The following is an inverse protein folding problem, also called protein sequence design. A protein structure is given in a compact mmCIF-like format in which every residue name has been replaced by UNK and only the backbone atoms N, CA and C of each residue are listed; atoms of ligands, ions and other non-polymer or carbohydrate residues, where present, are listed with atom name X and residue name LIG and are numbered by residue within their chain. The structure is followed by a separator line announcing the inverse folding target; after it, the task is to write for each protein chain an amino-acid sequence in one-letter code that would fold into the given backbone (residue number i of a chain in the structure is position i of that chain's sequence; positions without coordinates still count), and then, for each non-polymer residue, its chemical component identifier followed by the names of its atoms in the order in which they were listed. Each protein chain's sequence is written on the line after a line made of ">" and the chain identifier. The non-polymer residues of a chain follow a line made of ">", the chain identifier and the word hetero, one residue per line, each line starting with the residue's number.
data_IF_735602382905
#
_entry.id   IF_735602382905
#
_cell.length_a   1.000
_cell.length_b   1.000
_cell.length_c   1.000
_cell.angle_alpha   90.00
_cell.angle_beta   90.00
_cell.angle_gamma   90.00
#
_symmetry.space_group_name_H-M   'P 1'
#
loop_
_entity.id
_entity.type
_entity.pdbx_description
1 polymer ?
#
# COMPACT_ATOMS: atom_id res chain seq x y z
N UNK A 1 -25.72 6.07 27.10
CA UNK A 1 -25.28 7.26 27.50
C UNK A 1 -23.23 7.29 27.24
N UNK A 2 -22.53 8.12 27.69
CA UNK A 2 -21.77 8.09 27.24
C UNK A 2 -21.22 7.89 25.96
N UNK A 3 -21.11 8.69 24.95
CA UNK A 3 -20.81 10.08 24.64
C UNK A 3 -18.83 9.74 24.13
N UNK A 4 -18.89 10.32 22.79
CA UNK A 4 -17.40 10.03 22.44
C UNK A 4 -17.70 11.50 20.89
N UNK A 5 -17.99 12.56 21.64
CA UNK A 5 -17.92 14.03 20.52
C UNK A 5 -16.18 14.09 19.83
N UNK A 6 -16.12 13.08 19.11
CA UNK A 6 -14.91 13.85 18.13
C UNK A 6 -15.60 15.05 17.90
N UNK A 7 -14.84 16.01 18.08
CA UNK A 7 -14.73 17.19 17.80
C UNK A 7 -14.81 16.92 15.93
N UNK A 8 -15.46 17.65 15.29
CA UNK A 8 -15.36 17.23 13.49
C UNK A 8 -14.18 18.06 13.12
N UNK A 9 -13.97 18.82 13.78
CA UNK A 9 -12.69 19.90 13.26
C UNK A 9 -11.48 19.49 13.81
N UNK A 10 -11.38 18.34 14.84
CA UNK A 10 -10.03 17.74 14.77
C UNK A 10 -9.96 16.74 13.93
N UNK A 11 -10.29 15.62 13.08
CA UNK A 11 -10.07 15.17 12.16
C UNK A 11 -9.51 15.71 11.24
N UNK A 12 -8.41 15.40 11.40
CA UNK A 12 -6.96 15.01 10.53
C UNK A 12 -7.34 14.56 9.05
N UNK A 13 -8.07 13.41 8.68
CA UNK A 13 -8.76 12.51 7.59
C UNK A 13 -9.36 13.36 6.64
N UNK A 14 -9.79 12.12 5.62
CA UNK A 14 -10.71 12.67 4.59
C UNK A 14 -12.53 12.74 5.41
N UNK A 15 -13.32 13.18 4.89
CA UNK A 15 -14.29 13.08 5.16
C UNK A 15 -15.08 11.71 4.99
N UNK A 16 -15.47 11.62 5.94
CA UNK A 16 -16.42 10.02 6.33
C UNK A 16 -17.77 10.11 5.58
N UNK A 17 -17.79 9.54 3.72
CA UNK A 17 -19.30 10.20 3.51
C UNK A 17 -20.48 9.34 3.82
N UNK A 18 -20.37 8.77 4.83
CA UNK A 18 -21.33 8.23 5.89
C UNK A 18 -21.94 8.86 6.93
N UNK A 19 -20.74 8.76 7.79
CA UNK A 19 -20.62 9.83 8.89
C UNK A 19 -21.14 10.98 8.57
N UNK A 20 -20.91 11.54 7.33
CA UNK A 20 -21.06 12.96 6.80
C UNK A 20 -22.66 13.01 6.31
N UNK A 21 -23.26 11.86 6.56
CA UNK A 21 -24.67 11.90 5.53
C UNK A 21 -24.62 12.76 4.11
N UNK A 22 -23.48 12.01 3.62
CA UNK A 22 -23.26 12.29 2.32
C UNK A 22 -24.31 10.77 1.11
N UNK A 23 -23.69 10.09 1.66
CA UNK A 23 -24.79 8.90 1.63
C UNK A 23 -25.44 7.86 1.95
N UNK A 24 -26.48 7.39 1.85
CA UNK A 24 -27.35 6.23 2.85
C UNK A 24 -26.19 5.30 2.99
N UNK A 25 -26.64 4.88 4.15
CA UNK A 25 -25.48 3.45 4.99
C UNK A 25 -26.15 2.36 4.15
N UNK A 26 -27.83 2.07 3.25
CA UNK A 26 -28.14 1.13 2.36
C UNK A 26 -27.65 0.61 1.42
N UNK A 27 -27.11 2.41 0.88
CA UNK A 27 -26.27 2.47 -0.99
C UNK A 27 -25.29 1.72 -0.42
N UNK A 28 -24.06 2.24 0.46
CA UNK A 28 -23.14 1.79 0.89
C UNK A 28 -22.69 0.17 1.31
N UNK A 29 -23.39 -0.61 1.98
CA UNK A 29 -23.70 -2.07 1.96
C UNK A 29 -24.39 -2.43 0.84
N UNK A 30 -24.98 -1.83 -0.05
CA UNK A 30 -25.28 -2.59 -1.92
C UNK A 30 -24.05 -2.70 -2.53
N UNK A 31 -23.27 -1.15 -2.55
CA UNK A 31 -22.14 -1.36 -3.23
C UNK A 31 -21.32 -2.70 -2.99
N UNK A 32 -21.16 -2.43 -1.81
CA UNK A 32 -19.96 -3.55 -0.94
C UNK A 32 -20.37 -4.80 -1.30
N UNK A 33 -21.84 -5.51 -1.20
CA UNK A 33 -22.19 -6.31 -1.71
C UNK A 33 -22.00 -7.08 -3.43
N UNK A 34 -21.75 -5.82 -3.93
CA UNK A 34 -21.81 -5.83 -5.38
C UNK A 34 -20.31 -5.65 -5.38
N UNK A 35 -19.67 -5.02 -5.14
CA UNK A 35 -18.12 -4.89 -5.00
C UNK A 35 -17.64 -6.44 -5.14
N UNK A 36 -18.54 -7.10 -3.87
CA UNK A 36 -17.79 -8.31 -3.25
C UNK A 36 -17.91 -9.51 -4.27
N UNK A 37 -19.10 -9.37 -4.43
CA UNK A 37 -19.83 -10.37 -5.84
C UNK A 37 -18.94 -10.16 -6.95
N UNK A 38 -18.61 -9.34 -7.62
CA UNK A 38 -17.70 -8.91 -8.69
C UNK A 38 -16.28 -9.75 -8.26
N UNK A 39 -15.70 -9.21 -7.38
CA UNK A 39 -14.19 -9.97 -7.02
C UNK A 39 -14.30 -11.21 -6.87
N UNK A 40 -15.62 -11.98 -6.14
CA UNK A 40 -15.67 -13.58 -5.88
C UNK A 40 -15.78 -14.13 -7.21
N UNK A 41 -16.43 -13.38 -8.14
CA UNK A 41 -17.10 -14.09 -9.49
C UNK A 41 -15.44 -14.11 -10.33
N UNK A 42 -14.35 -13.13 -10.37
CA UNK A 42 -13.38 -12.83 -11.26
C UNK A 42 -12.55 -13.55 -10.47
N UNK A 43 -12.28 -14.11 -8.95
CA UNK A 43 -11.16 -14.60 -8.18
C UNK A 43 -11.57 -16.19 -8.73
N UNK A 44 -12.75 -16.81 -9.05
CA UNK A 44 -13.54 -17.99 -9.07
C UNK A 44 -12.68 -18.34 -11.00
N UNK A 45 -12.97 -17.35 -11.80
CA UNK A 45 -12.34 -17.23 -12.66
C UNK A 45 -11.27 -17.42 -13.00
N UNK A 46 -10.59 -16.65 -12.47
CA UNK A 46 -8.66 -17.00 -12.40
C UNK A 46 -8.75 -18.01 -11.13
N UNK A 47 -9.18 -18.90 -10.60
CA UNK A 47 -8.76 -20.33 -10.16
C UNK A 47 -9.35 -21.23 -11.51
N UNK A 48 -10.36 -21.10 -12.30
CA UNK A 48 -10.47 -21.84 -13.08
C UNK A 48 -9.15 -21.37 -14.42
N UNK A 49 -9.10 -20.30 -14.54
CA UNK A 49 -7.81 -20.58 -15.46
C UNK A 49 -6.42 -20.94 -15.40
N UNK A 50 -5.98 -20.39 -14.49
CA UNK A 50 -4.73 -20.23 -13.98
C UNK A 50 -4.15 -21.30 -12.96
N UNK A 51 -5.24 -21.82 -11.92
CA UNK A 51 -5.19 -23.13 -11.15
C UNK A 51 -5.55 -22.94 -9.64
N UNK A 52 -5.15 -23.72 -8.90
CA UNK A 52 -6.04 -23.99 -7.80
C UNK A 52 -5.64 -23.43 -6.31
N UNK A 53 -4.16 -22.87 -6.63
CA UNK A 53 -3.12 -22.22 -5.94
C UNK A 53 -3.69 -20.91 -5.34
N UNK A 54 -4.57 -20.60 -6.51
CA UNK A 54 -5.01 -19.18 -6.30
C UNK A 54 -6.28 -19.08 -5.33
N UNK A 55 -6.91 -19.99 -4.96
CA UNK A 55 -7.82 -20.46 -4.03
C UNK A 55 -7.05 -20.10 -2.83
N UNK A 56 -5.76 -20.92 -2.29
CA UNK A 56 -5.20 -20.61 -0.89
C UNK A 56 -4.60 -19.21 -1.08
N UNK A 57 -3.95 -18.47 -2.31
CA UNK A 57 -3.32 -17.03 -2.20
C UNK A 57 -5.00 -16.12 -1.69
N UNK A 58 -5.64 -16.77 -2.27
CA UNK A 58 -7.10 -16.12 -2.21
C UNK A 58 -8.14 -16.07 -0.47
N UNK A 59 -7.72 -16.73 0.09
CA UNK A 59 -8.42 -17.86 0.97
C UNK A 59 -7.18 -16.53 2.55
N UNK A 60 -5.76 -16.78 1.85
CA UNK A 60 -5.00 -16.32 2.50
C UNK A 60 -5.00 -14.67 2.68
N UNK A 61 -5.33 -13.94 1.46
CA UNK A 61 -5.75 -12.99 1.35
C UNK A 61 -6.85 -11.96 2.35
N UNK A 62 -8.16 -12.99 1.77
CA UNK A 62 -8.87 -12.92 2.91
C UNK A 62 -9.02 -13.25 4.83
N UNK A 63 -8.53 -13.83 5.03
CA UNK A 63 -8.40 -13.88 6.32
C UNK A 63 -7.00 -12.77 7.29
N UNK A 64 -5.99 -11.90 5.98
CA UNK A 64 -4.96 -11.32 6.56
C UNK A 64 -5.93 -10.11 6.46
N UNK A 65 -6.81 -9.74 5.53
CA UNK A 65 -7.25 -8.61 5.58
C UNK A 65 -8.49 -8.64 6.43
N UNK A 66 -9.07 -9.86 6.75
CA UNK A 66 -10.09 -9.57 8.38
C UNK A 66 -9.52 -9.56 9.97
N UNK A 67 -8.85 -10.02 9.82
CA UNK A 67 -6.68 -9.79 10.85
C UNK A 67 -6.53 -8.91 11.13
N UNK A 68 -6.33 -7.79 10.01
CA UNK A 68 -5.69 -7.00 9.76
C UNK A 68 -7.04 -5.45 10.21
N UNK A 69 -8.05 -5.69 10.35
CA UNK A 69 -8.87 -4.74 11.17
C UNK A 69 -9.94 -5.27 12.32
N UNK A 70 -9.84 -6.95 11.93
CA UNK A 70 -10.65 -7.29 12.94
C UNK A 70 -10.12 -8.33 13.79
N UNK A 71 -10.92 -8.57 15.26
CA UNK A 71 -10.54 -9.65 15.91
C UNK A 71 -9.87 -8.84 17.52
N UNK A 72 -9.87 -9.57 18.25
CA UNK A 72 -9.18 -8.86 19.67
C UNK A 72 -8.09 -8.33 19.40
N UNK A 73 -7.03 -8.48 18.47
CA UNK A 73 -5.97 -8.00 18.39
C UNK A 73 -5.72 -8.05 16.70
N UNK A 74 -6.13 -6.73 16.38
CA UNK A 74 -6.20 -6.06 15.26
C UNK A 74 -4.27 -6.08 14.84
N UNK A 75 -3.75 -6.93 13.47
CA UNK A 75 -1.91 -6.69 14.12
C UNK A 75 -1.88 -5.55 13.31
N UNK A 76 -3.05 -4.69 11.97
CA UNK A 76 -2.17 -3.56 11.93
C UNK A 76 -2.51 -2.36 13.06
N UNK A 77 -3.00 -2.64 14.35
CA UNK A 77 -2.58 -1.84 15.21
C UNK A 77 -1.72 -2.22 15.88
N UNK A 78 -0.46 -3.59 15.74
CA UNK A 78 0.15 -4.11 16.82
C UNK A 78 1.76 -3.67 15.56
N UNK A 79 1.37 -2.89 14.60
CA UNK A 79 2.66 -2.49 14.17
C UNK A 79 3.17 -3.50 12.86
N UNK A 80 2.50 -4.55 12.06
CA UNK A 80 2.47 -5.04 11.48
C UNK A 80 2.05 -4.71 10.07
N UNK A 81 1.46 -3.10 9.83
CA UNK A 81 0.61 -2.97 8.76
C UNK A 81 1.38 -2.90 7.60
N UNK A 82 2.47 -2.30 7.72
CA UNK A 82 3.20 -1.60 7.15
C UNK A 82 3.91 -3.68 6.09
N UNK A 83 4.03 -4.36 6.79
CA UNK A 83 4.99 -5.86 6.37
C UNK A 83 3.40 -5.95 5.50
N UNK A 84 2.15 -6.27 6.10
CA UNK A 84 0.97 -6.88 5.81
C UNK A 84 0.78 -5.94 4.68
N UNK A 85 0.84 -4.37 3.91
CA UNK A 85 0.51 -3.51 2.96
C UNK A 85 1.96 -4.28 1.93
N UNK A 86 3.22 -4.34 2.31
CA UNK A 86 4.11 -4.76 1.25
C UNK A 86 3.63 -6.36 0.99
N UNK A 87 3.33 -7.21 1.74
CA UNK A 87 3.22 -8.68 1.18
C UNK A 87 2.18 -8.89 0.22
N UNK A 88 0.95 -8.14 0.65
CA UNK A 88 0.07 -8.22 0.08
C UNK A 88 -0.44 -7.32 -1.18
N UNK A 89 0.17 -6.07 -1.28
CA UNK A 89 0.23 -5.08 -2.21
C UNK A 89 1.53 -4.85 -3.11
N UNK A 90 2.67 -5.13 -2.97
CA UNK A 90 3.56 -6.06 -3.16
C UNK A 90 4.01 -7.13 -4.14
N UNK A 91 4.26 -8.23 -3.01
CA UNK A 91 4.64 -9.61 -3.65
C UNK A 91 3.30 -10.02 -4.15
N UNK A 92 2.24 -10.38 -3.77
CA UNK A 92 1.10 -11.15 -3.71
C UNK A 92 0.47 -10.64 -5.16
N UNK A 93 0.06 -9.10 -5.18
CA UNK A 93 -0.34 -8.14 -6.47
C UNK A 93 0.54 -8.36 -7.37
N UNK A 94 1.72 -8.44 -7.45
CA UNK A 94 2.23 -7.98 -8.84
C UNK A 94 2.48 -9.87 -8.99
N UNK A 95 3.94 -10.50 -8.31
CA UNK A 95 3.79 -11.92 -8.38
C UNK A 95 2.43 -13.18 -9.24
N UNK A 96 1.53 -12.57 -8.35
CA UNK A 96 0.19 -13.38 -8.49
C UNK A 96 -0.61 -12.71 -9.92
N UNK A 97 -0.10 -11.75 -9.85
CA UNK A 97 -0.79 -11.20 -11.73
C UNK A 97 0.12 -11.42 -12.79
N UNK A 98 1.65 -11.65 -12.46
CA UNK A 98 1.97 -12.49 -13.53
C UNK A 98 1.73 -13.83 -13.65
N UNK A 99 1.50 -14.89 -12.17
CA UNK A 99 1.48 -16.02 -12.24
C UNK A 99 0.28 -16.72 -12.97
N UNK A 100 -0.75 -15.55 -12.72
CA UNK A 100 -2.08 -15.74 -13.47
C UNK A 100 -1.91 -15.84 -15.11
N UNK A 101 -0.84 -14.97 -15.22
CA UNK A 101 -1.11 -15.00 -17.31
C UNK A 101 -0.01 -15.88 -17.99
N UNK A 102 1.64 -16.35 -16.97
CA UNK A 102 2.27 -17.01 -17.19
C UNK A 102 2.53 -18.70 -16.73
N UNK A 103 2.04 -18.89 -15.31
CA UNK A 103 1.44 -19.99 -14.64
C UNK A 103 3.31 -20.53 -14.19
N UNK A 104 3.83 -19.84 -14.25
CA UNK A 104 5.79 -19.66 -13.31
C UNK A 104 5.86 -18.58 -12.42
N UNK A 105 6.58 -18.62 -11.74
CA UNK A 105 7.13 -17.56 -10.47
C UNK A 105 8.47 -17.64 -10.86
N UNK A 106 9.06 -16.52 -11.57
CA UNK A 106 10.16 -15.82 -11.88
C UNK A 106 10.70 -14.89 -11.12
N UNK A 107 11.98 -15.15 -10.45
CA UNK A 107 12.62 -14.10 -9.13
C UNK A 107 12.55 -12.77 -10.17
N UNK A 108 12.15 -12.39 -11.46
CA UNK A 108 11.86 -10.83 -11.42
C UNK A 108 10.99 -10.46 -10.98
N UNK A 109 9.51 -11.16 -11.22
CA UNK A 109 8.47 -10.82 -10.35
C UNK A 109 8.55 -10.43 -9.16
N UNK A 110 9.46 -11.31 -8.14
CA UNK A 110 9.20 -11.20 -7.15
C UNK A 110 10.26 -9.28 -6.85
N UNK A 111 11.40 -9.37 -7.49
CA UNK A 111 11.94 -8.52 -7.61
C UNK A 111 11.31 -6.79 -7.74
N UNK A 112 10.47 -7.12 -8.80
CA UNK A 112 9.92 -5.69 -9.41
C UNK A 112 8.67 -5.82 -8.31
N UNK A 113 7.84 -6.93 -7.58
CA UNK A 113 7.11 -7.03 -6.79
C UNK A 113 7.52 -5.88 -5.00
N UNK A 114 8.77 -5.99 -4.84
CA UNK A 114 9.79 -4.95 -4.16
C UNK A 114 9.07 -4.14 -4.41
N UNK A 115 9.74 -3.17 -5.03
CA UNK A 115 9.65 -1.82 -4.98
C UNK A 115 8.64 -1.16 -5.14
N UNK A 116 7.43 -2.20 -5.77
CA UNK A 116 6.05 -2.10 -5.87
C UNK A 116 5.07 -2.16 -4.07
N UNK A 117 5.24 -2.85 -3.37
CA UNK A 117 5.42 -3.11 -2.17
C UNK A 117 6.16 -2.25 -1.02
N UNK A 118 6.95 -1.85 -1.30
CA UNK A 118 8.05 -0.81 -0.49
C UNK A 118 6.86 0.35 -0.67
N UNK A 119 6.59 1.11 -1.95
CA UNK A 119 5.66 2.24 -2.27
C UNK A 119 4.94 2.45 -1.35
N UNK A 120 3.95 1.21 -1.45
CA UNK A 120 2.72 1.24 -0.87
C UNK A 120 2.96 0.99 0.70
N UNK A 121 3.93 0.64 0.96
CA UNK A 121 3.95 0.52 3.00
C UNK A 121 4.25 1.83 2.92
N UNK A 122 4.92 2.42 2.11
CA UNK A 122 5.68 3.97 2.45
C UNK A 122 4.44 5.00 2.61
N UNK A 123 3.28 4.80 1.60
CA UNK A 123 1.88 5.27 2.27
C UNK A 123 1.20 5.51 3.49
N UNK A 124 1.60 3.96 3.93
CA UNK A 124 0.84 3.64 5.18
C UNK A 124 1.82 4.75 6.03
N UNK A 125 2.95 4.52 6.02
CA UNK A 125 3.97 4.80 6.96
C UNK A 125 4.00 6.29 7.08
N UNK A 126 3.38 7.50 6.12
CA UNK A 126 3.37 8.75 6.15
C UNK A 126 1.90 9.10 6.73
N UNK A 127 1.07 8.13 6.65
CA UNK A 127 -0.87 8.19 7.12
C UNK A 127 -0.32 7.52 8.55
N UNK A 128 0.35 6.67 9.37
CA UNK A 128 0.41 6.61 10.60
C UNK A 128 1.74 7.77 11.34
N UNK A 129 2.34 8.35 10.62
CA UNK A 129 3.61 9.32 10.96
C UNK A 129 2.42 10.66 11.09
N UNK A 130 1.28 10.78 10.35
CA UNK A 130 0.27 11.84 10.66
C UNK A 130 -0.59 11.71 12.05
N UNK A 131 -0.80 10.49 12.32
CA UNK A 131 -1.32 9.40 13.16
C UNK A 131 -1.01 9.70 14.46
N UNK A 132 0.07 9.52 14.64
CA UNK A 132 0.88 8.90 15.72
C UNK A 132 0.69 9.31 16.94
N UNK A 133 0.06 10.78 17.21
CA UNK A 133 -0.62 10.88 18.18
C UNK A 133 -1.87 10.71 18.59
N UNK A 134 -2.73 11.00 17.81
CA UNK A 134 -3.82 10.33 18.17
C UNK A 134 -3.85 8.76 18.27
N UNK A 135 -3.02 8.04 17.68
CA UNK A 135 -2.97 6.60 17.53
C UNK A 135 -2.51 6.28 18.98
N UNK A 136 -1.48 6.95 19.53
CA UNK A 136 -0.82 6.55 20.71
C UNK A 136 -1.85 6.76 21.96
N UNK A 137 -2.64 7.89 22.09
CA UNK A 137 -3.77 8.32 22.72
C UNK A 137 -5.14 7.39 22.61
N UNK A 138 -5.24 6.76 21.32
CA UNK A 138 -6.02 5.33 21.20
C UNK A 138 -5.82 3.99 21.57
N UNK A 139 -4.30 3.83 22.45
CA UNK A 139 -3.90 3.02 22.62
C UNK A 139 -2.95 2.26 21.52
N UNK A 140 -3.48 2.48 20.32
CA UNK A 140 -2.75 1.45 19.05
C UNK A 140 -0.92 1.75 18.94
N UNK A 141 -0.31 0.66 18.40
CA UNK A 141 0.84 0.17 18.42
C UNK A 141 1.14 0.38 17.47
N UNK A 142 0.55 1.41 16.78
CA UNK A 142 1.33 0.89 15.35
C UNK A 142 2.39 1.22 14.89
N UNK A 143 3.26 0.73 13.70
CA UNK A 143 5.20 1.10 13.48
C UNK A 143 5.26 2.37 13.79
N UNK A 144 4.65 3.47 13.42
CA UNK A 144 5.23 4.73 14.07
C UNK A 144 5.21 4.90 15.13
N UNK A 145 4.05 4.71 16.41
CA UNK A 145 3.82 4.78 17.48
C UNK A 145 5.40 4.10 17.67
N UNK A 146 5.49 2.95 17.73
CA UNK A 146 6.76 1.81 18.55
C UNK A 146 7.66 2.46 18.13
N UNK A 147 8.46 2.97 16.58
CA UNK A 147 9.40 3.71 16.50
C UNK A 147 9.76 5.10 17.06
N UNK A 148 8.38 5.85 16.85
CA UNK A 148 8.69 7.58 17.47
C UNK A 148 8.80 8.11 15.98
N UNK A 149 8.73 9.40 16.17
CA UNK A 149 8.59 10.50 14.55
C UNK A 149 9.75 10.39 13.80
N UNK A 150 10.45 10.17 14.31
CA UNK A 150 12.18 10.72 13.89
C UNK A 150 12.15 9.35 13.01
N UNK A 151 12.76 8.26 13.57
CA UNK A 151 12.44 6.86 13.38
C UNK A 151 11.78 6.57 12.07
N UNK A 152 10.66 6.63 12.19
CA UNK A 152 9.39 6.40 11.08
C UNK A 152 9.80 7.32 9.76
N UNK A 153 9.99 8.64 9.76
CA UNK A 153 10.70 9.37 9.16
C UNK A 153 11.49 9.06 8.01
N UNK A 154 12.63 8.34 8.68
CA UNK A 154 14.30 7.52 8.06
C UNK A 154 13.53 6.61 7.44
N UNK A 155 12.43 5.51 8.20
CA UNK A 155 11.56 4.57 7.15
C UNK A 155 10.89 4.53 6.26
N UNK A 156 10.27 5.75 6.44
CA UNK A 156 9.85 6.37 5.28
C UNK A 156 10.75 6.99 3.65
N UNK A 157 12.12 7.33 4.03
CA UNK A 157 12.75 7.40 3.37
C UNK A 157 13.49 6.22 2.88
N UNK A 158 13.78 5.46 3.50
CA UNK A 158 14.38 4.04 2.84
C UNK A 158 13.64 3.46 2.54
N UNK A 159 12.35 3.32 2.67
CA UNK A 159 11.73 2.42 1.69
C UNK A 159 11.33 2.99 0.07
N UNK A 160 11.17 5.02 -0.22
CA UNK A 160 11.64 4.58 -0.83
C UNK A 160 12.40 4.75 -1.98
N UNK A 161 13.33 5.26 -0.96
CA UNK A 161 15.08 5.00 -1.89
C UNK A 161 15.74 3.33 -2.55
N UNK A 162 15.01 2.72 -1.49
CA UNK A 162 15.15 1.23 -1.42
C UNK A 162 14.37 0.95 -3.20
N UNK A 163 13.25 1.08 -3.47
CA UNK A 163 12.49 0.91 -4.26
C UNK A 163 12.93 1.04 -5.54
N UNK A 164 14.05 1.83 -5.76
CA UNK A 164 14.87 2.75 -6.71
C UNK A 164 16.16 1.57 -7.11
N UNK A 165 16.56 1.17 -6.16
CA UNK A 165 17.81 -0.01 -6.29
C UNK A 165 17.32 -1.19 -7.00
N UNK A 166 15.93 -1.67 -6.84
CA UNK A 166 15.38 -3.13 -7.07
C UNK A 166 16.15 -3.17 -8.54
N UNK A 167 14.78 -2.24 -10.06
CA UNK A 167 15.20 -1.73 -11.40
C UNK A 167 16.48 -2.50 -12.23
N UNK A 168 17.36 -1.32 -10.82
CA UNK A 168 18.95 -1.97 -11.61
C UNK A 168 19.52 -3.70 -11.62
N UNK A 169 19.00 -4.40 -10.12
CA UNK A 169 19.49 -5.24 -9.67
C UNK A 169 18.86 -6.26 -11.56
N UNK A 170 17.42 -5.96 -11.65
CA UNK A 170 16.70 -6.91 -12.42
C UNK A 170 17.15 -6.82 -13.93
N UNK A 171 18.36 -5.46 -14.26
CA UNK A 171 18.61 -5.32 -15.40
C UNK A 171 20.31 -5.85 -15.24
N UNK A 172 20.80 -6.16 -14.16
CA UNK A 172 21.92 -6.41 -14.04
C UNK A 172 22.62 -7.79 -14.09
N UNK A 173 20.78 -8.11 -13.38
CA UNK A 173 21.28 -10.07 -13.27
C UNK A 173 19.96 -10.38 -14.05
N UNK A 174 19.42 -9.91 -14.34
CA UNK A 174 18.05 -10.23 -15.21
C UNK A 174 17.83 -10.31 -16.97
N UNK A 175 17.03 -10.73 -17.32
CA UNK A 175 17.12 -10.76 -19.11
C UNK A 175 16.16 -9.45 -19.32
N UNK A 176 16.26 -8.38 -18.72
CA UNK A 176 15.55 -7.16 -18.39
C UNK A 176 16.50 -6.22 -19.27
N UNK A 177 15.52 -5.07 -20.01
CA UNK A 177 16.54 -4.56 -20.48
C UNK A 177 16.89 -3.30 -19.70
N UNK A 178 17.82 -2.06 -20.04
CA UNK A 178 17.79 -0.33 -19.48
C UNK A 178 16.63 -0.12 -19.26
N UNK A 179 15.23 -0.39 -19.80
CA UNK A 179 14.40 -0.08 -19.95
C UNK A 179 13.52 0.16 -19.15
N UNK A 180 13.87 -0.58 -18.17
CA UNK A 180 13.29 -1.10 -16.68
C UNK A 180 13.65 -0.11 -15.73
N UNK A 181 14.71 0.62 -15.88
CA UNK A 181 14.89 2.07 -15.12
C UNK A 181 14.27 3.28 -15.50
N UNK A 182 13.49 3.09 -16.50
CA UNK A 182 12.19 4.33 -16.37
C UNK A 182 11.65 5.16 -15.21
N UNK A 183 11.38 4.08 -13.91
CA UNK A 183 10.74 4.85 -13.03
C UNK A 183 11.97 5.89 -12.08
N UNK A 184 13.03 6.09 -12.56
CA UNK A 184 14.23 6.47 -12.12
C UNK A 184 13.43 8.06 -12.27
N UNK A 185 13.23 8.64 -13.89
CA UNK A 185 12.66 9.88 -13.75
C UNK A 185 11.56 10.49 -12.75
N UNK A 186 11.02 9.99 -12.20
CA UNK A 186 10.34 10.39 -10.55
C UNK A 186 10.75 10.24 -9.22
N UNK A 187 12.83 9.90 -9.99
CA UNK A 187 13.08 10.07 -8.31
C UNK A 187 13.19 11.30 -7.89
N UNK A 188 13.23 12.99 -8.66
CA UNK A 188 13.53 14.19 -8.26
C UNK A 188 12.03 14.24 -7.45
N UNK A 189 10.88 13.82 -7.86
CA UNK A 189 9.60 13.93 -6.83
C UNK A 189 9.79 13.16 -5.55
N UNK A 190 10.12 11.64 -5.61
CA UNK A 190 10.12 11.18 -4.50
C UNK A 190 11.30 11.71 -3.62
N UNK A 191 12.38 12.17 -3.92
CA UNK A 191 13.67 13.58 -3.18
C UNK A 191 12.42 14.85 -2.65
N UNK A 192 11.74 15.54 -3.41
CA UNK A 192 10.96 16.07 -3.05
C UNK A 192 10.01 15.52 -1.64
N UNK A 193 8.85 15.02 -1.94
CA UNK A 193 8.39 13.87 -0.93
C UNK A 193 9.34 13.45 0.33
N UNK A 194 9.92 13.07 0.02
CA UNK A 194 10.97 12.66 1.52
C UNK A 194 11.58 13.55 1.91
N UNK A 195 12.28 14.93 1.54
CA UNK A 195 12.38 15.81 1.97
C UNK A 195 10.83 16.41 2.66
N UNK A 196 10.36 16.76 2.32
CA UNK A 196 8.87 17.54 3.25
C UNK A 196 8.71 16.08 4.45
N UNK A 197 8.09 15.13 4.04
CA UNK A 197 7.98 13.84 5.45
C UNK A 197 9.05 14.15 6.43
N UNK A 198 10.65 14.62 5.95
CA UNK A 198 12.16 15.20 6.90
C UNK A 198 11.41 16.09 7.60
N UNK A 199 11.21 17.06 7.05
CA UNK A 199 11.00 18.49 7.48
C UNK A 199 9.95 19.02 7.83
N UNK A 200 8.80 18.85 7.71
CA UNK A 200 7.73 18.76 8.08
C UNK A 200 6.82 18.22 9.58
N UNK A 201 6.39 18.80 10.20
CA UNK A 201 5.61 18.51 11.15
C UNK A 201 4.11 18.58 11.52
N UNK A 202 2.95 19.36 10.65
CA UNK A 202 1.76 19.56 10.55
C UNK A 202 1.40 18.76 10.02
N UNK A 203 0.01 18.23 10.18
CA UNK A 203 -1.12 17.33 9.56
C UNK A 203 -1.53 17.76 8.01
N UNK A 204 -1.31 19.18 7.38
CA UNK A 204 -1.68 19.53 6.38
C UNK A 204 -0.38 19.21 5.30
N UNK A 205 0.57 19.43 5.93
CA UNK A 205 1.95 18.64 4.98
C UNK A 205 1.98 17.22 4.72
N UNK A 206 1.72 16.62 5.92
CA UNK A 206 1.32 15.15 5.98
C UNK A 206 0.75 15.03 5.09
N UNK A 207 -0.57 15.09 4.82
CA UNK A 207 -2.11 14.80 4.54
C UNK A 207 -1.58 15.14 2.81
N UNK A 208 -0.94 16.38 2.40
CA UNK A 208 -0.18 16.44 1.24
C UNK A 208 0.62 15.27 0.47
N UNK A 209 1.73 15.17 1.94
CA UNK A 209 2.65 13.97 0.90
C UNK A 209 2.23 12.58 0.97
N UNK A 210 1.05 12.14 1.99
CA UNK A 210 -0.04 11.22 1.48
C UNK A 210 -0.58 11.35 0.29
N UNK A 211 -0.89 12.02 -0.10
CA UNK A 211 -1.57 12.60 -1.70
C UNK A 211 -0.23 12.33 -2.67
N UNK A 212 0.81 12.89 -2.51
CA UNK A 212 1.83 12.69 -3.38
C UNK A 212 2.68 11.14 -3.29
N UNK A 213 2.39 10.51 -2.51
CA UNK A 213 3.06 9.25 -2.41
C UNK A 213 2.53 8.20 -2.87
N UNK A 214 0.97 8.58 -2.76
CA UNK A 214 0.05 7.60 -3.85
C UNK A 214 0.42 8.31 -5.25
N UNK A 215 0.34 9.02 -5.56
CA UNK A 215 0.65 9.61 -7.14
C UNK A 215 2.11 8.89 -7.27
N UNK A 216 2.67 9.17 -6.40
CA UNK A 216 4.14 8.77 -7.43
C UNK A 216 4.30 7.35 -7.31
N UNK A 217 3.55 6.57 -6.68
CA UNK A 217 3.58 4.88 -6.74
C UNK A 217 2.61 4.76 -7.83
N UNK A 218 1.83 5.83 -8.54
CA UNK A 218 1.46 5.70 -9.70
C UNK A 218 1.89 6.06 -10.78
N UNK A 219 2.66 6.57 -10.46
CA UNK A 219 3.81 7.33 -11.96
C UNK A 219 4.66 6.16 -11.89
N UNK A 220 5.29 5.94 -10.89
CA UNK A 220 6.25 4.85 -10.63
C UNK A 220 6.09 3.39 -11.67
N UNK A 221 4.70 2.91 -10.89
CA UNK A 221 3.95 1.61 -11.82
C UNK A 221 3.64 1.45 -13.28
N UNK A 222 3.28 2.95 -13.94
CA UNK A 222 3.23 3.26 -15.19
C UNK A 222 4.44 3.08 -15.62
N UNK A 223 5.41 3.89 -15.47
CA UNK A 223 6.47 4.02 -15.77
C UNK A 223 7.39 2.37 -15.88
N UNK A 224 6.75 1.84 -14.83
CA UNK A 224 7.97 0.14 -14.44
C UNK A 224 7.38 -0.05 -15.95
N UNK A 225 5.90 -0.57 -15.79
CA UNK A 225 5.29 -1.08 -17.11
C UNK A 225 5.16 -0.80 -17.90
N UNK A 226 5.34 0.39 -18.44
CA UNK A 226 6.01 1.13 -19.88
C UNK A 226 7.59 0.61 -20.41
N UNK A 227 8.18 0.69 -19.12
CA UNK A 227 9.75 0.01 -18.94
C UNK A 227 9.93 -1.63 -19.35
N UNK A 228 8.54 -2.63 -19.02
CA UNK A 228 8.74 -3.75 -19.51
C UNK A 228 8.29 -3.85 -20.70
N UNK A 229 7.07 -2.99 -21.17
CA UNK A 229 6.65 -3.77 -22.20
C UNK A 229 7.75 -3.02 -23.51
N UNK A 230 8.83 -2.37 -23.45
CA UNK A 230 9.73 -1.55 -24.29
C UNK A 230 11.12 -2.71 -24.03
N UNK A 231 11.20 -3.86 -23.19
CA UNK A 231 11.89 -4.42 -22.78
C UNK A 231 11.61 -5.56 -23.46
N UNK A 232 10.74 -5.96 -24.35
CA UNK A 232 10.48 -7.11 -24.87
C UNK A 232 10.88 -7.02 -26.74
#
# INVERSE_FOLDING_TARGET
>A
MADGGQDPDAALGPVRVTAGGLVPPRRVLLATYISFGVAVLAGIYLIAVAGWQLLLVGAASILAGVLYTGGPRPYGYEGLGELFVFLFFGIVAVAGSFFVQVKHLDWEAFALAVPVGLLAASILVVNNLRDIETDRRAGKRTLAVRLGRSRTRSLFAAMVYISYLLAPVTWLFGPLTAWVMLPWLTLPIAAGIARQVRNRMDGASLNQALAQAGMLQLAFCTLLSAGLLLSR
#
